data_IF_397779264654
#
_entry.id   IF_397779264654
#
_cell.length_a   1.000
_cell.length_b   1.000
_cell.length_c   1.000
_cell.angle_alpha   90.00
_cell.angle_beta   90.00
_cell.angle_gamma   90.00
#
_symmetry.space_group_name_H-M   'P 1'
#
loop_
_entity.id
_entity.type
_entity.pdbx_description
1 polymer ?
#
# COMPACT_ATOMS: atom_id res chain seq x y z
N UNK A 1 -8.87 11.88 -21.29
CA UNK A 1 -9.82 11.05 -21.53
C UNK A 1 -9.10 9.64 -21.89
N UNK A 2 -7.72 9.39 -21.49
CA UNK A 2 -6.92 8.40 -22.07
C UNK A 2 -6.39 7.16 -21.72
N UNK A 3 -6.72 7.18 -20.37
CA UNK A 3 -6.24 5.75 -19.36
C UNK A 3 -6.98 3.72 -19.92
N UNK A 4 -8.06 4.38 -19.95
CA UNK A 4 -8.87 2.90 -20.59
C UNK A 4 -9.69 2.97 -21.79
N UNK A 5 -8.70 3.53 -22.73
CA UNK A 5 -8.79 3.72 -24.56
C UNK A 5 -8.29 2.42 -24.84
N UNK A 6 -8.94 2.02 -25.78
CA UNK A 6 -8.95 0.46 -26.29
C UNK A 6 -9.31 -0.39 -25.33
N UNK A 7 -10.05 -0.41 -24.19
CA UNK A 7 -10.41 -1.13 -23.51
C UNK A 7 -11.43 -1.86 -24.09
N UNK A 8 -11.77 -3.62 -23.97
CA UNK A 8 -12.63 -3.76 -24.29
C UNK A 8 -13.65 -4.51 -23.36
N UNK A 9 -13.53 -4.32 -22.13
CA UNK A 9 -14.67 -4.25 -21.35
C UNK A 9 -15.07 -2.65 -20.33
N UNK A 10 -16.45 -2.99 -20.07
CA UNK A 10 -16.77 -1.24 -19.00
C UNK A 10 -15.77 -1.11 -18.27
N UNK A 11 -14.84 0.26 -17.78
CA UNK A 11 -14.61 0.92 -16.89
C UNK A 11 -14.99 0.26 -15.43
N UNK A 12 -15.89 -0.18 -14.96
CA UNK A 12 -16.77 -0.60 -13.99
C UNK A 12 -16.63 -2.01 -13.61
N UNK A 13 -16.66 -2.18 -14.76
CA UNK A 13 -16.38 -4.01 -14.29
C UNK A 13 -14.89 -3.90 -14.45
N UNK A 14 -13.73 -3.11 -15.25
CA UNK A 14 -11.86 -2.77 -14.66
C UNK A 14 -12.00 -2.91 -13.27
N UNK A 15 -12.54 -1.64 -12.92
CA UNK A 15 -12.20 -0.96 -11.01
C UNK A 15 -13.02 -2.13 -10.14
N UNK A 16 -13.72 -2.50 -10.76
CA UNK A 16 -14.53 -3.96 -9.84
C UNK A 16 -13.42 -4.77 -9.75
N UNK A 17 -13.27 -5.55 -10.61
CA UNK A 17 -11.99 -6.69 -10.90
C UNK A 17 -10.78 -6.07 -9.74
N UNK A 18 -10.39 -4.48 -9.91
CA UNK A 18 -9.34 -4.89 -9.21
C UNK A 18 -9.44 -4.36 -7.89
N UNK A 19 -10.61 -3.53 -7.64
CA UNK A 19 -11.08 -3.23 -5.86
C UNK A 19 -11.07 -4.70 -5.63
N UNK A 20 -11.71 -5.42 -5.89
CA UNK A 20 -12.27 -7.13 -5.25
C UNK A 20 -11.44 -7.74 -5.23
N UNK A 21 -10.25 -7.46 -6.08
CA UNK A 21 -8.81 -8.68 -6.06
C UNK A 21 -7.99 -7.85 -4.89
N UNK A 22 -7.83 -6.64 -5.00
CA UNK A 22 -7.19 -5.91 -3.88
C UNK A 22 -7.52 -5.57 -2.36
N UNK A 23 -8.94 -5.78 -2.00
CA UNK A 23 -9.46 -5.81 -1.15
C UNK A 23 -10.23 -7.08 -0.40
N UNK A 24 -10.32 -8.33 -0.82
CA UNK A 24 -10.70 -9.22 -0.34
C UNK A 24 -9.53 -10.75 0.06
N UNK A 25 -8.38 -10.37 -1.43
CA UNK A 25 -7.49 -11.33 -1.27
C UNK A 25 -7.81 -12.25 -1.86
N UNK A 26 -8.85 -12.64 -3.53
CA UNK A 26 -8.96 -13.56 -3.67
C UNK A 26 -7.88 -14.16 -5.13
N UNK A 27 -7.81 -15.31 -5.36
CA UNK A 27 -6.99 -15.47 -6.38
C UNK A 27 -8.09 -14.81 -7.74
N UNK A 28 -6.72 -14.58 -8.85
CA UNK A 28 -7.39 -14.36 -9.99
C UNK A 28 -8.23 -15.54 -11.29
N UNK A 29 -8.26 -16.86 -10.65
CA UNK A 29 -8.80 -17.83 -11.04
C UNK A 29 -10.27 -18.05 -10.22
N UNK A 30 -10.22 -17.20 -9.23
CA UNK A 30 -11.37 -17.40 -8.60
C UNK A 30 -12.07 -16.02 -8.63
N UNK A 31 -11.88 -14.98 -9.06
CA UNK A 31 -12.28 -13.80 -9.33
C UNK A 31 -12.64 -13.86 -11.05
N UNK A 32 -12.14 -14.52 -12.04
CA UNK A 32 -12.57 -14.69 -12.99
C UNK A 32 -13.62 -15.50 -12.97
N UNK A 33 -13.77 -16.76 -12.05
CA UNK A 33 -14.77 -17.97 -12.30
C UNK A 33 -16.07 -16.56 -11.52
N UNK A 34 -16.29 -15.92 -10.44
CA UNK A 34 -17.63 -14.69 -10.11
C UNK A 34 -17.58 -14.02 -11.11
N UNK A 35 -16.77 -13.42 -11.90
CA UNK A 35 -17.19 -12.76 -13.01
C UNK A 35 -18.15 -13.84 -13.67
N UNK A 36 -17.96 -14.99 -14.06
CA UNK A 36 -18.84 -15.69 -15.15
C UNK A 36 -20.02 -16.01 -14.16
N UNK A 37 -19.91 -16.33 -13.19
CA UNK A 37 -21.40 -16.26 -12.41
C UNK A 37 -22.31 -14.85 -12.61
N UNK A 38 -21.65 -13.73 -13.24
CA UNK A 38 -22.39 -12.39 -13.25
C UNK A 38 -22.33 -12.10 -14.62
N UNK A 39 -22.44 -13.26 -15.54
CA UNK A 39 -22.42 -12.84 -17.18
C UNK A 39 -21.13 -12.48 -17.92
N UNK A 40 -20.13 -12.44 -16.79
CA UNK A 40 -18.93 -11.74 -17.97
C UNK A 40 -17.91 -12.51 -18.06
N UNK A 41 -17.89 -13.32 -19.26
CA UNK A 41 -16.57 -14.05 -19.17
C UNK A 41 -14.95 -13.23 -19.48
N UNK A 42 -13.57 -13.03 -18.72
CA UNK A 42 -13.02 -12.52 -18.38
C UNK A 42 -11.93 -13.46 -17.86
N UNK A 43 -10.52 -13.41 -18.49
CA UNK A 43 -9.81 -14.27 -18.53
C UNK A 43 -8.86 -14.30 -17.46
N UNK A 44 -8.30 -14.64 -16.11
CA UNK A 44 -7.68 -14.83 -15.40
C UNK A 44 -6.00 -13.34 -15.53
N UNK A 45 -5.67 -14.09 -16.77
CA UNK A 45 -4.54 -12.98 -16.92
C UNK A 45 -5.00 -11.51 -17.08
N UNK A 46 -6.29 -11.36 -17.63
CA UNK A 46 -7.02 -9.61 -18.20
C UNK A 46 -7.19 -9.32 -16.71
N UNK A 47 -7.40 -9.98 -15.79
CA UNK A 47 -7.47 -9.59 -14.20
C UNK A 47 -6.21 -9.10 -14.38
N UNK A 48 -5.30 -10.00 -14.25
CA UNK A 48 -3.83 -9.52 -14.04
C UNK A 48 -3.24 -8.10 -14.50
N UNK A 49 -3.62 -8.26 -15.64
CA UNK A 49 -3.13 -6.91 -16.23
C UNK A 49 -3.70 -5.95 -16.07
N UNK A 50 -4.78 -5.74 -15.66
CA UNK A 50 -5.86 -4.45 -14.89
C UNK A 50 -5.13 -4.22 -13.57
N UNK A 51 -4.92 -5.36 -12.58
CA UNK A 51 -4.37 -4.98 -11.33
C UNK A 51 -3.12 -4.57 -11.52
N UNK A 52 -1.95 -5.23 -12.37
CA UNK A 52 -0.47 -4.22 -12.58
C UNK A 52 -0.93 -2.90 -13.25
N UNK A 53 -1.92 -2.33 -14.01
CA UNK A 53 -2.29 -0.78 -14.63
C UNK A 53 -2.68 -0.27 -13.29
N UNK A 54 -3.85 -0.46 -12.50
CA UNK A 54 -4.67 0.36 -12.30
C UNK A 54 -4.55 0.03 -10.81
N UNK A 55 -4.16 -1.02 -10.21
CA UNK A 55 -4.19 -0.81 -9.00
C UNK A 55 -2.55 0.56 -8.31
N UNK A 56 -1.80 0.90 -9.19
CA UNK A 56 -0.83 1.77 -8.88
C UNK A 56 -1.66 3.31 -9.39
N UNK A 57 -2.23 3.40 -10.07
CA UNK A 57 -2.85 4.12 -9.90
C UNK A 57 -4.10 4.74 -9.54
N UNK A 58 -5.01 3.97 -8.76
CA UNK A 58 -5.60 4.05 -7.89
C UNK A 58 -4.85 4.67 -6.52
N UNK A 59 -3.72 4.29 -6.02
CA UNK A 59 -2.54 4.56 -5.22
C UNK A 59 -2.25 6.49 -5.30
N UNK A 60 -1.67 6.47 -6.90
CA UNK A 60 -1.71 7.71 -7.23
C UNK A 60 -2.35 8.94 -7.06
N UNK A 61 -4.15 8.51 -7.31
CA UNK A 61 -5.24 9.42 -7.65
C UNK A 61 -5.53 9.65 -5.84
N UNK A 62 -5.55 8.63 -5.04
CA UNK A 62 -6.23 8.54 -3.82
C UNK A 62 -4.94 9.72 -2.98
N UNK A 63 -3.43 9.55 -3.27
CA UNK A 63 -3.01 10.02 -2.31
C UNK A 63 -3.07 11.55 -1.57
N UNK A 64 -4.12 12.60 -2.83
CA UNK A 64 -4.17 14.43 -1.90
C UNK A 64 -5.69 14.09 -1.03
N UNK A 65 -5.96 12.83 -1.29
CA UNK A 65 -7.07 12.50 0.11
C UNK A 65 -7.11 11.79 1.06
N UNK A 66 -5.81 11.64 1.57
CA UNK A 66 -5.23 10.70 2.57
C UNK A 66 -5.12 11.52 3.72
N UNK A 67 -5.56 12.83 3.90
CA UNK A 67 -5.53 14.02 5.13
C UNK A 67 -4.41 13.99 6.31
N UNK A 68 -4.31 14.24 6.83
CA UNK A 68 -3.46 14.33 7.80
C UNK A 68 -2.73 13.18 8.94
N UNK A 69 -1.65 13.01 8.85
CA UNK A 69 -0.51 11.93 9.54
C UNK A 69 -0.08 12.33 10.58
N UNK A 70 -0.05 11.64 11.89
CA UNK A 70 0.44 11.79 13.02
C UNK A 70 1.50 12.04 13.06
N UNK A 71 2.44 12.99 13.43
CA UNK A 71 4.32 12.70 13.57
C UNK A 71 4.68 11.98 14.38
N UNK A 72 4.21 10.96 14.69
CA UNK A 72 4.42 9.70 15.38
C UNK A 72 4.28 8.43 14.83
N UNK A 73 5.71 7.86 14.30
CA UNK A 73 5.77 7.09 13.51
C UNK A 73 6.04 5.53 14.34
N UNK A 74 5.58 4.35 13.68
CA UNK A 74 5.41 2.95 13.64
C UNK A 74 6.47 2.32 12.41
N UNK A 75 7.42 2.20 12.58
CA UNK A 75 8.34 1.91 11.15
C UNK A 75 9.06 0.60 11.46
N UNK A 76 8.15 -0.49 10.69
CA UNK A 76 9.29 -2.51 10.34
C UNK A 76 9.36 -2.61 9.13
N UNK A 77 9.50 -4.01 9.12
CA UNK A 77 9.57 -4.39 7.91
C UNK A 77 8.61 -5.67 8.11
N UNK A 78 8.13 -6.26 6.55
CA UNK A 78 7.27 -7.91 6.77
C UNK A 78 8.18 -8.68 5.85
N UNK A 79 8.22 -9.49 5.91
CA UNK A 79 8.62 -11.36 4.69
C UNK A 79 7.36 -11.12 3.66
N UNK A 80 7.39 -10.61 2.15
CA UNK A 80 6.64 -10.93 1.20
C UNK A 80 7.40 -11.90 -0.02
N UNK A 81 6.87 -12.78 -0.53
CA UNK A 81 7.71 -13.79 -1.08
C UNK A 81 7.67 -13.79 -2.71
N UNK A 82 8.70 -12.98 -3.00
CA UNK A 82 8.76 -13.13 -4.71
C UNK A 82 9.68 -13.37 -5.81
N UNK A 83 9.51 -13.98 -6.78
CA UNK A 83 10.77 -15.11 -7.31
C UNK A 83 10.83 -16.41 -6.67
N UNK A 84 10.00 -16.56 -5.98
CA UNK A 84 10.27 -17.77 -4.92
C UNK A 84 11.23 -17.62 -3.60
N UNK A 85 12.10 -16.56 -3.74
CA UNK A 85 12.75 -15.89 -2.45
C UNK A 85 11.75 -15.19 -1.51
N UNK A 86 12.48 -14.56 -0.80
CA UNK A 86 11.62 -13.96 0.87
C UNK A 86 12.54 -12.55 0.87
N UNK A 87 11.34 -11.50 0.54
CA UNK A 87 12.01 -10.03 -0.03
C UNK A 87 11.40 -9.48 1.57
N UNK A 88 11.75 -7.95 1.70
CA UNK A 88 11.45 -6.97 2.49
C UNK A 88 10.11 -6.19 1.86
N UNK A 89 9.33 -5.93 2.88
CA UNK A 89 8.32 -5.05 2.19
C UNK A 89 8.25 -3.48 3.38
N UNK A 90 9.17 -2.56 3.70
CA UNK A 90 9.48 -2.08 4.64
C UNK A 90 8.17 -0.90 4.64
N UNK A 91 7.27 -0.51 6.12
CA UNK A 91 6.06 -0.21 6.41
C UNK A 91 6.59 1.08 7.65
N UNK A 92 5.62 1.89 7.23
CA UNK A 92 5.83 3.20 8.08
C UNK A 92 3.95 3.73 8.41
N UNK A 93 3.27 3.56 9.54
CA UNK A 93 2.32 4.02 9.74
C UNK A 93 2.02 5.06 11.39
N UNK A 94 1.37 5.56 11.45
CA UNK A 94 1.42 6.65 12.67
C UNK A 94 0.82 5.88 13.61
N UNK A 95 0.45 6.79 14.76
CA UNK A 95 -0.03 6.29 15.69
C UNK A 95 -1.43 5.91 15.68
N UNK A 96 -2.04 6.59 14.56
CA UNK A 96 -3.82 5.72 14.82
C UNK A 96 -3.79 4.47 13.54
N UNK A 97 -2.79 4.48 13.09
CA UNK A 97 -2.63 3.31 12.13
C UNK A 97 -2.97 3.60 10.68
N UNK A 98 -2.58 4.97 10.41
CA UNK A 98 -2.50 5.33 8.97
C UNK A 98 -1.59 4.98 8.14
N UNK A 99 -1.38 4.72 6.96
CA UNK A 99 -0.36 4.41 6.66
C UNK A 99 0.72 5.69 5.85
N UNK A 100 2.06 5.83 5.80
CA UNK A 100 2.66 6.93 5.73
C UNK A 100 3.18 6.29 4.23
N UNK A 101 4.56 5.24 4.20
CA UNK A 101 4.52 4.62 3.06
C UNK A 101 4.80 3.58 3.13
N UNK A 102 4.79 3.00 2.22
CA UNK A 102 5.66 1.30 2.04
C UNK A 102 6.62 1.02 1.04
N UNK A 103 7.29 0.40 0.96
CA UNK A 103 8.17 -0.04 0.28
C UNK A 103 8.97 -1.23 -0.21
N UNK A 104 8.92 -2.30 -0.97
CA UNK A 104 9.27 -3.20 -1.12
C UNK A 104 10.78 -3.28 -1.89
N UNK A 105 11.74 -4.15 -0.74
CA UNK A 105 13.16 -4.02 -0.96
C UNK A 105 13.89 -5.44 -1.22
N UNK A 106 14.86 -5.63 -2.26
CA UNK A 106 15.18 -6.57 -2.59
C UNK A 106 16.24 -7.37 -1.05
N UNK A 107 16.64 -6.44 -0.10
CA UNK A 107 17.44 -5.85 1.40
C UNK A 107 17.27 -5.75 2.40
N UNK A 108 17.35 -6.30 3.46
CA UNK A 108 17.30 -5.13 4.42
C UNK A 108 18.44 -4.69 5.28
N UNK A 109 18.76 -3.59 4.48
CA UNK A 109 20.17 -2.85 5.01
C UNK A 109 20.49 -1.94 5.37
N UNK A 110 20.76 -0.97 5.85
CA UNK A 110 20.49 0.58 6.28
C UNK A 110 20.74 1.10 4.62
N UNK A 111 21.08 0.71 3.68
CA UNK A 111 20.48 1.62 2.68
C UNK A 111 19.01 1.48 1.91
N UNK A 112 18.33 0.31 2.44
CA UNK A 112 16.92 0.20 2.04
C UNK A 112 16.07 0.66 3.23
N UNK A 113 16.69 0.63 4.28
CA UNK A 113 15.74 1.55 5.26
C UNK A 113 16.39 2.89 4.95
N UNK A 114 17.61 4.07 4.88
CA UNK A 114 17.37 4.72 4.26
C UNK A 114 16.73 5.64 3.13
N UNK A 115 16.21 4.60 1.75
CA UNK A 115 15.62 4.87 0.94
C UNK A 115 14.20 5.03 1.13
N UNK A 116 14.10 4.04 2.19
CA UNK A 116 12.30 3.81 2.77
C UNK A 116 12.11 5.15 3.77
N UNK A 117 12.92 5.48 4.66
CA UNK A 117 12.70 6.64 5.56
C UNK A 117 12.51 7.58 4.95
N UNK A 118 13.19 7.96 3.45
CA UNK A 118 12.96 9.21 2.64
C UNK A 118 12.00 9.21 1.80
N UNK A 119 11.63 8.05 1.45
CA UNK A 119 10.37 8.02 0.19
C UNK A 119 9.05 8.27 1.82
N UNK A 120 9.14 7.58 2.70
CA UNK A 120 8.06 8.45 3.62
C UNK A 120 7.97 9.89 4.12
N UNK A 121 9.69 10.44 4.40
CA UNK A 121 9.51 11.49 4.63
C UNK A 121 8.62 12.74 3.31
N UNK A 122 9.09 11.95 2.39
CA UNK A 122 8.60 13.20 0.97
C UNK A 122 7.02 12.63 1.31
N UNK A 123 6.37 11.96 1.81
CA UNK A 123 5.17 11.93 1.36
C UNK A 123 4.36 12.66 2.57
N UNK A 124 5.02 13.17 3.35
CA UNK A 124 4.30 14.43 4.54
C UNK A 124 4.95 15.19 4.16
N UNK A 125 5.88 15.78 3.88
CA UNK A 125 6.61 16.73 3.53
C UNK A 125 6.23 18.57 4.61
N UNK A 126 4.79 18.10 4.51
CA UNK A 126 4.44 19.30 5.66
C UNK A 126 4.07 19.24 6.49
N UNK A 127 4.14 17.87 7.10
CA UNK A 127 4.16 17.46 8.26
C UNK A 127 4.88 16.31 8.88
N UNK A 128 6.66 16.83 8.98
CA UNK A 128 7.44 16.04 9.66
C UNK A 128 7.28 14.92 10.78
N UNK A 129 7.90 13.92 10.76
CA UNK A 129 8.04 12.92 11.82
C UNK A 129 8.54 13.93 13.27
N UNK A 130 7.42 13.97 14.11
CA UNK A 130 8.41 13.99 15.82
C UNK A 130 8.99 12.52 16.27
N UNK A 131 8.88 11.77 15.88
CA UNK A 131 9.30 10.33 16.57
C UNK A 131 8.82 8.84 15.92
N UNK A 132 10.16 8.56 15.49
CA UNK A 132 10.10 7.20 14.65
C UNK A 132 10.20 6.26 15.60
N UNK A 133 9.64 4.97 15.92
CA UNK A 133 9.35 3.73 16.45
C UNK A 133 9.80 3.30 15.59
N UNK A 134 11.01 2.08 15.69
CA UNK A 134 11.03 1.21 15.06
C UNK A 134 11.65 -0.39 16.32
N UNK A 135 11.64 -1.23 15.21
CA UNK A 135 12.03 -2.21 15.82
C UNK A 135 13.55 -2.54 16.34
N UNK A 136 14.41 -3.09 17.10
CA UNK A 136 15.73 -3.74 17.68
C UNK A 136 16.73 -3.29 15.80
N UNK A 137 16.46 -3.18 14.74
CA UNK A 137 17.14 -3.29 14.14
C UNK A 137 18.82 -2.07 14.07
N UNK A 138 19.62 -2.37 14.05
CA UNK A 138 20.19 -1.98 13.73
C UNK A 138 20.69 -0.98 12.69
N UNK A 139 20.11 -1.25 11.24
CA UNK A 139 19.84 -0.40 10.36
C UNK A 139 19.54 1.06 9.87
N UNK A 140 18.19 1.06 11.19
CA UNK A 140 17.32 2.03 11.43
C UNK A 140 18.37 3.64 12.06
N UNK A 141 18.91 3.27 13.27
CA UNK A 141 19.38 4.32 13.19
C UNK A 141 20.71 5.39 12.38
N UNK A 142 21.65 4.20 12.38
CA UNK A 142 22.17 4.63 10.54
C UNK A 142 21.59 5.84 9.61
N UNK A 143 20.39 4.78 9.54
CA UNK A 143 19.74 5.42 7.80
C UNK A 143 19.10 6.76 8.97
N UNK A 144 18.42 7.04 10.22
CA UNK A 144 17.79 8.03 10.80
C UNK A 144 18.84 9.48 10.98
N UNK A 145 20.07 9.11 11.52
CA UNK A 145 21.24 9.86 11.67
C UNK A 145 21.62 10.42 10.14
N UNK A 146 21.46 9.69 9.08
CA UNK A 146 22.52 9.93 8.35
C UNK A 146 21.12 11.00 7.06
N UNK A 147 20.02 11.01 7.62
CA UNK A 147 18.98 11.59 6.91
C UNK A 147 19.23 12.99 7.65
N UNK A 148 19.26 13.15 8.94
CA UNK A 148 19.48 14.38 9.68
C UNK A 148 20.53 14.88 9.31
N UNK A 149 22.00 14.32 9.10
CA UNK A 149 23.09 14.65 8.40
C UNK A 149 23.15 15.71 6.95
N UNK A 150 22.11 14.72 6.21
CA UNK A 150 21.35 15.58 4.75
C UNK A 150 20.79 16.83 4.99
N UNK A 151 20.19 16.97 5.81
CA UNK A 151 18.94 17.73 6.42
C UNK A 151 17.83 17.81 5.71
N UNK A 152 17.67 16.39 5.48
CA UNK A 152 16.41 15.73 5.02
C UNK A 152 15.51 15.13 5.95
N UNK A 153 15.83 15.38 7.48
CA UNK A 153 14.74 14.71 8.33
C UNK A 153 15.27 15.83 9.80
N UNK A 154 14.28 16.43 10.72
CA UNK A 154 15.10 17.47 11.41
C UNK A 154 15.67 16.55 12.70
N UNK A 155 16.56 17.42 13.25
CA UNK A 155 17.62 17.00 14.07
C UNK A 155 16.65 16.55 15.50
N UNK A 156 15.79 17.20 15.43
CA UNK A 156 14.69 17.24 16.70
C UNK A 156 13.94 15.56 16.61
N UNK A 157 13.84 14.94 15.62
CA UNK A 157 12.97 13.24 15.82
C UNK A 157 13.77 12.76 16.64
N UNK A 158 12.65 11.98 17.56
CA UNK A 158 13.31 11.33 18.29
C UNK A 158 13.63 9.63 18.06
N UNK A 159 14.45 8.71 17.71
CA UNK A 159 14.08 7.52 17.44
C UNK A 159 13.92 6.71 18.83
N UNK A 160 13.34 5.79 18.42
CA UNK A 160 13.03 5.06 20.03
C UNK A 160 12.81 3.72 19.77
N UNK A 161 13.04 2.35 20.37
CA UNK A 161 12.72 1.24 19.86
C UNK A 161 11.25 0.73 21.23
N UNK A 162 10.43 0.21 20.90
CA UNK A 162 9.16 -0.03 21.67
C UNK A 162 8.65 -1.18 21.64
N UNK A 163 8.57 -2.49 21.44
CA UNK A 163 7.52 -3.53 21.41
C UNK A 163 6.65 -3.19 21.55
N UNK A 164 6.34 -2.65 22.57
CA UNK A 164 4.23 -2.30 23.15
C UNK A 164 3.84 -1.16 21.76
N UNK A 165 4.40 -0.09 21.45
CA UNK A 165 4.08 0.74 20.20
C UNK A 165 4.35 -0.02 19.26
N UNK A 166 4.71 -0.91 18.70
CA UNK A 166 4.84 -1.42 17.19
C UNK A 166 3.47 -2.41 17.42
N UNK A 167 3.18 -2.91 18.02
CA UNK A 167 2.07 -3.84 18.25
C UNK A 167 0.84 -3.40 17.70
N UNK A 168 0.64 -1.62 17.16
CA UNK A 168 -0.23 -1.80 15.97
C UNK A 168 0.77 -1.93 14.48
N UNK A 169 1.09 -1.77 14.47
CA UNK A 169 1.71 -2.32 12.99
C UNK A 169 2.15 -3.64 12.74
N UNK A 170 2.43 -4.54 13.97
CA UNK A 170 2.18 -5.91 13.54
C UNK A 170 0.53 -6.07 13.62
N UNK A 171 -0.39 -5.50 14.01
CA UNK A 171 -1.54 -5.91 13.66
C UNK A 171 -1.93 -5.87 12.25
N UNK A 172 -1.87 -4.69 11.52
CA UNK A 172 -1.28 -4.14 10.26
C UNK A 172 -0.64 -5.20 9.79
N UNK A 173 0.41 -5.46 9.66
CA UNK A 173 1.00 -6.71 9.49
C UNK A 173 0.03 -8.05 9.26
N UNK A 174 -0.51 -8.42 10.10
CA UNK A 174 -1.40 -9.58 10.19
C UNK A 174 -2.70 -9.58 9.26
N UNK A 175 -3.14 -8.57 9.38
CA UNK A 175 -4.15 -7.94 7.83
C UNK A 175 -3.47 -7.76 6.68
N UNK A 176 -2.76 -7.16 6.21
CA UNK A 176 -2.03 -7.00 4.86
C UNK A 176 -1.33 -8.49 4.35
N UNK A 177 -1.09 -9.26 5.55
CA UNK A 177 -0.93 -11.14 5.27
C UNK A 177 -1.95 -11.68 5.02
N UNK A 178 -3.69 -11.36 5.28
CA UNK A 178 -4.14 -12.04 5.30
C UNK A 178 -4.23 -11.88 3.20
N UNK A 179 -4.32 -10.50 2.99
CA UNK A 179 -4.67 -10.53 1.56
C UNK A 179 -3.87 -11.10 0.39
N UNK A 180 -2.60 -11.29 1.34
CA UNK A 180 -1.64 -11.94 0.26
C UNK A 180 -1.32 -13.05 0.14
N UNK A 181 -1.55 -13.59 1.28
CA UNK A 181 -1.46 -15.21 1.54
C UNK A 181 -2.28 -16.22 0.55
N UNK A 182 -3.35 -15.49 -0.19
CA UNK A 182 -3.88 -16.33 -1.58
C UNK A 182 -3.12 -15.80 -2.84
N UNK A 183 -2.43 -15.11 -3.04
CA UNK A 183 -1.55 -14.83 -4.33
C UNK A 183 -0.30 -15.72 -4.54
N UNK A 184 0.00 -16.67 -3.34
CA UNK A 184 1.19 -17.63 -3.63
C UNK A 184 2.47 -17.30 -3.74
N UNK A 185 2.73 -16.01 -3.50
CA UNK A 185 3.54 -15.65 -3.47
C UNK A 185 3.71 -14.67 -5.42
N UNK A 186 4.63 -13.42 -5.71
CA UNK A 186 4.52 -12.99 -7.10
C UNK A 186 6.17 -13.83 -7.84
N UNK A 187 5.77 -13.56 -9.01
CA UNK A 187 6.74 -13.90 -9.90
C UNK A 187 7.83 -12.50 -10.03
N UNK A 188 7.73 -11.36 -9.72
CA UNK A 188 8.59 -10.57 -9.93
C UNK A 188 8.63 -9.05 -9.28
N UNK A 189 9.62 -8.14 -8.76
CA UNK A 189 9.79 -7.12 -7.74
C UNK A 189 8.48 -5.97 -8.56
N UNK A 190 8.69 -6.10 -9.68
CA UNK A 190 8.28 -5.16 -10.70
C UNK A 190 6.23 -5.20 -9.95
N UNK A 191 6.04 -6.98 -10.55
CA UNK A 191 4.66 -7.36 -10.06
C UNK A 191 4.22 -7.19 -9.12
N UNK A 192 5.05 -7.22 -8.07
CA UNK A 192 4.68 -7.67 -6.59
C UNK A 192 4.44 -5.94 -6.33
N UNK A 193 5.27 -5.10 -6.42
CA UNK A 193 5.14 -3.80 -5.88
C UNK A 193 4.09 -2.84 -6.52
N UNK A 194 3.35 -3.60 -7.92
CA UNK A 194 2.27 -2.72 -8.47
C UNK A 194 0.84 -3.80 -7.49
N UNK A 195 0.89 -4.52 -6.97
CA UNK A 195 -0.04 -5.46 -6.70
C UNK A 195 -0.09 -4.97 -5.12
N UNK A 196 1.26 -4.73 -4.12
CA UNK A 196 1.51 -4.45 -2.71
C UNK A 196 0.79 -3.14 -2.31
N UNK A 197 1.20 -2.22 -3.61
CA UNK A 197 0.54 -0.64 -3.81
C UNK A 197 -1.40 -1.06 -3.50
N UNK A 198 -1.85 -1.54 -4.39
CA UNK A 198 -2.97 -2.01 -4.61
C UNK A 198 -3.81 -2.89 -3.25
N UNK A 199 -3.22 -3.79 -2.69
CA UNK A 199 -3.53 -4.18 -0.91
C UNK A 199 -3.36 -2.82 -0.37
N UNK A 200 -2.16 -1.67 0.34
CA UNK A 200 -2.49 -0.83 0.96
C UNK A 200 -3.61 -0.01 0.77
N UNK A 201 -3.58 0.50 -0.76
CA UNK A 201 -4.91 1.51 -1.35
C UNK A 201 -6.02 1.23 -0.64
N UNK A 202 -6.26 0.08 -0.74
CA UNK A 202 -7.58 -0.57 -0.42
C UNK A 202 -8.00 -1.39 1.00
N UNK A 203 -6.88 -1.44 1.65
CA UNK A 203 -7.36 -1.46 3.26
C UNK A 203 -7.18 0.15 3.74
N UNK A 204 -6.34 0.93 3.18
CA UNK A 204 -6.77 2.60 3.88
C UNK A 204 -7.90 2.78 3.39
N UNK A 205 -8.61 2.43 2.48
CA UNK A 205 -9.90 3.39 1.86
C UNK A 205 -11.01 2.16 3.05
N UNK A 206 -10.93 0.96 2.75
CA UNK A 206 -11.50 0.25 4.01
C UNK A 206 -11.78 0.91 5.09
N UNK A 207 -10.81 1.48 6.07
CA UNK A 207 -10.52 1.68 6.78
C UNK A 207 -10.82 3.54 7.32
N UNK A 208 -11.36 3.67 6.22
CA UNK A 208 -11.92 5.25 6.22
C UNK A 208 -10.61 5.90 6.24
N UNK A 209 -9.86 5.50 5.88
CA UNK A 209 -8.49 7.03 5.79
C UNK A 209 -8.02 7.47 4.70
N UNK A 210 -9.28 7.90 4.31
CA UNK A 210 -9.37 9.17 3.11
C UNK A 210 -10.45 9.96 3.35
N UNK A 211 -10.42 10.99 3.06
CA UNK A 211 -11.75 11.85 3.52
C UNK A 211 -12.43 11.82 2.10
N UNK A 212 -12.60 11.66 1.20
CA UNK A 212 -13.74 11.74 0.50
C UNK A 212 -14.57 10.56 0.73
N UNK A 213 -14.38 9.69 1.69
CA UNK A 213 -14.99 8.01 1.70
C UNK A 213 -15.96 8.16 2.46
N UNK A 214 -17.13 7.85 1.88
CA UNK A 214 -18.21 7.51 3.09
C UNK A 214 -18.73 6.45 3.69
N UNK A 215 -19.65 6.46 4.44
CA UNK A 215 -19.22 4.66 5.69
C UNK A 215 -19.84 3.50 4.17
N UNK A 216 -19.56 2.53 4.70
CA UNK A 216 -19.84 1.37 3.91
C UNK A 216 -19.38 0.94 2.88
N UNK A 217 -20.03 -0.22 1.96
CA UNK A 217 -19.17 -0.67 0.83
C UNK A 217 -19.76 0.23 -0.30
N UNK A 218 -21.07 0.92 -0.14
CA UNK A 218 -21.29 1.99 -1.57
C UNK A 218 -20.55 2.92 -1.92
N UNK A 219 -19.87 3.51 -0.47
CA UNK A 219 -19.12 4.72 -0.32
C UNK A 219 -17.39 4.29 -0.91
N UNK A 220 -17.15 3.54 -0.72
CA UNK A 220 -15.89 2.92 -1.32
C UNK A 220 -15.97 2.60 -2.31
N UNK A 221 -16.83 2.11 -3.38
CA UNK A 221 -17.34 2.26 -4.95
C UNK A 221 -17.41 3.51 -5.20
N UNK A 222 -17.36 4.79 -4.69
CA UNK A 222 -18.07 5.87 -5.30
C UNK A 222 -16.74 6.65 -5.10
N UNK A 223 -16.20 6.93 -4.33
CA UNK A 223 -14.81 7.10 -3.90
C UNK A 223 -13.61 6.80 -5.34
N UNK A 224 -13.56 5.66 -5.72
CA UNK A 224 -13.03 4.74 -6.88
C UNK A 224 -13.57 5.31 -7.76
N UNK A 225 -14.78 5.09 -8.52
CA UNK A 225 -15.43 5.63 -9.38
C UNK A 225 -14.73 7.39 -9.48
N UNK A 226 -15.13 8.05 -8.51
CA UNK A 226 -14.93 9.50 -8.34
C UNK A 226 -13.29 9.81 -8.81
N UNK A 227 -12.62 8.80 -8.53
CA UNK A 227 -11.36 8.63 -8.42
C UNK A 227 -10.29 8.92 -10.13
N UNK A 228 -12.12 8.03 -11.06
CA UNK A 228 -11.36 7.97 -12.19
C UNK A 228 -12.06 8.74 -13.38
N UNK A 229 -13.14 10.37 -13.05
CA UNK A 229 -13.86 10.44 -13.20
C UNK A 229 -15.30 9.72 -13.53
N UNK A 230 -15.86 8.55 -13.13
CA UNK A 230 -16.98 8.03 -13.66
C UNK A 230 -18.11 8.69 -13.24
N UNK A 231 -19.48 8.42 -13.08
CA UNK A 231 -20.50 9.18 -12.53
C UNK A 231 -20.24 7.78 -11.21
N UNK A 232 -21.01 8.69 -9.85
CA UNK A 232 -21.24 8.13 -8.69
C UNK A 232 -22.27 7.29 -8.38
#
# INVERSE_FOLDING_TARGET
>A
MSLFKRRRFPVEIILLCVRWYCKYGISYRDLAEMMSERGVSVSPSTIFRWVQRYAPEIEKRVRPYQGHRSGSWRVDETYVRVGGRWRYLFRAVDKHGRLIASMLSGRRDTGAAYRFLRKAQRAVSDYPPSSITTDKLASYPKAILRLQDEGLLPNDVVHRTSKYLNNILEADHGALKRVIRPTRGFQSMKTAGATLKGFEVMRMVRRGHCMLRHAGVTGEVRLVNQLFGLAA
#
